data_IF_348405957523
#
_entry.id   IF_348405957523
#
_cell.length_a   1.000
_cell.length_b   1.000
_cell.length_c   1.000
_cell.angle_alpha   90.00
_cell.angle_beta   90.00
_cell.angle_gamma   90.00
#
_symmetry.space_group_name_H-M   'P 1'
#
loop_
_entity.id
_entity.type
_entity.pdbx_description
1 polymer ?
#
# COMPACT_ATOMS: atom_id res chain seq x y z
N UNK A 1 13.19 -29.43 8.00
CA UNK A 1 12.50 -28.25 8.04
C UNK A 1 13.96 -27.33 7.75
N UNK A 2 14.30 -26.88 6.45
CA UNK A 2 15.15 -25.85 6.05
C UNK A 2 14.79 -24.57 7.09
N UNK A 3 15.79 -24.29 8.01
CA UNK A 3 15.99 -22.54 8.34
C UNK A 3 16.37 -21.65 7.13
N UNK A 4 15.50 -21.09 6.55
CA UNK A 4 15.61 -19.66 6.08
C UNK A 4 16.53 -18.99 6.38
N UNK A 5 17.87 -18.98 5.97
CA UNK A 5 18.57 -17.78 7.25
C UNK A 5 17.50 -16.56 6.96
N UNK A 6 17.92 -15.51 7.36
CA UNK A 6 17.55 -13.93 7.45
C UNK A 6 18.22 -13.56 6.25
N UNK A 7 17.35 -12.91 5.06
CA UNK A 7 17.33 -12.28 4.24
C UNK A 7 18.92 -11.50 4.08
N UNK A 8 20.10 -11.45 3.11
CA UNK A 8 21.38 -10.23 3.04
C UNK A 8 20.90 -9.98 1.82
N UNK A 9 21.25 -8.72 2.47
CA UNK A 9 21.61 -8.02 0.71
C UNK A 9 22.57 -8.67 -0.31
N UNK A 10 23.67 -8.68 0.23
CA UNK A 10 24.40 -9.87 -0.72
C UNK A 10 24.27 -10.79 -1.51
N UNK A 11 22.69 -11.43 -1.39
CA UNK A 11 22.30 -12.41 -1.61
C UNK A 11 21.42 -11.90 -3.24
N UNK A 12 21.68 -10.56 -3.34
CA UNK A 12 20.83 -9.99 -4.67
C UNK A 12 21.63 -10.43 -5.70
N UNK A 13 21.02 -11.00 -6.98
CA UNK A 13 21.75 -11.04 -7.95
C UNK A 13 22.50 -9.96 -8.76
N UNK A 14 21.64 -9.40 -8.92
CA UNK A 14 22.11 -7.61 -9.96
C UNK A 14 21.23 -6.45 -9.35
N UNK A 15 21.81 -5.92 -8.32
CA UNK A 15 21.26 -5.12 -7.57
C UNK A 15 21.41 -3.83 -8.19
N UNK A 16 22.12 -2.98 -9.06
CA UNK A 16 21.73 -2.04 -10.08
C UNK A 16 21.17 -2.14 -10.87
N UNK A 17 20.75 -3.38 -11.73
CA UNK A 17 19.59 -3.95 -12.60
C UNK A 17 18.31 -3.50 -11.63
N UNK A 18 17.93 -4.09 -10.84
CA UNK A 18 17.01 -4.29 -9.59
C UNK A 18 16.43 -2.78 -9.61
N UNK A 19 17.44 -2.15 -8.85
CA UNK A 19 17.50 -0.73 -8.26
C UNK A 19 16.54 -0.21 -9.89
N UNK A 20 17.52 -0.40 -11.28
CA UNK A 20 17.16 0.32 -12.03
C UNK A 20 15.49 0.01 -12.78
N UNK A 21 15.01 -0.85 -12.64
CA UNK A 21 13.85 -1.87 -12.90
C UNK A 21 12.67 -1.22 -11.76
N UNK A 22 13.06 -1.00 -10.39
CA UNK A 22 11.91 -0.11 -9.60
C UNK A 22 11.86 0.97 -9.53
N UNK A 23 12.61 1.79 -10.13
CA UNK A 23 12.71 3.39 -10.65
C UNK A 23 11.63 2.84 -11.74
N UNK A 24 11.85 2.18 -12.52
CA UNK A 24 11.40 2.45 -13.87
C UNK A 24 9.65 2.03 -13.90
N UNK A 25 9.56 0.74 -12.84
CA UNK A 25 8.41 0.76 -12.19
C UNK A 25 7.63 1.82 -11.69
N UNK A 26 8.11 2.35 -10.69
CA UNK A 26 7.38 3.56 -9.93
C UNK A 26 6.92 4.73 -10.73
N UNK A 27 8.11 5.06 -11.86
CA UNK A 27 7.49 5.80 -13.23
C UNK A 27 6.34 5.75 -14.24
N UNK A 28 6.48 4.86 -14.27
CA UNK A 28 5.89 3.82 -15.61
C UNK A 28 3.98 3.99 -14.63
N UNK A 29 4.03 3.17 -12.91
CA UNK A 29 2.58 3.09 -12.34
C UNK A 29 2.35 4.30 -12.28
N UNK A 30 3.32 5.39 -12.16
CA UNK A 30 3.02 6.84 -11.84
C UNK A 30 2.02 7.78 -13.08
N UNK A 31 2.83 6.86 -14.44
CA UNK A 31 2.77 8.05 -15.14
C UNK A 31 1.16 7.25 -16.06
N UNK A 32 0.78 6.07 -15.30
CA UNK A 32 -0.79 5.93 -15.56
C UNK A 32 -1.73 6.57 -15.02
N UNK A 33 -1.75 6.72 -13.70
CA UNK A 33 -2.68 7.79 -13.46
C UNK A 33 -2.23 9.74 -13.99
N UNK A 34 -1.37 10.01 -13.85
CA UNK A 34 -1.22 11.16 -14.67
C UNK A 34 -1.81 11.17 -15.94
N UNK A 35 -1.26 10.26 -16.88
CA UNK A 35 -2.13 10.16 -18.14
C UNK A 35 -3.87 9.88 -18.25
N UNK A 36 -4.12 9.26 -17.31
CA UNK A 36 -5.61 9.48 -17.43
C UNK A 36 -6.06 10.58 -16.93
N UNK A 37 -5.51 11.48 -15.98
CA UNK A 37 -6.15 12.53 -15.52
C UNK A 37 -5.56 13.32 -16.39
N UNK A 38 -4.52 13.75 -17.64
CA UNK A 38 -4.45 14.54 -18.56
C UNK A 38 -5.07 14.05 -19.50
N UNK A 39 -5.60 12.86 -19.29
CA UNK A 39 -7.01 12.43 -20.97
C UNK A 39 -8.14 13.01 -20.41
N UNK A 40 -8.47 14.19 -18.85
CA UNK A 40 -9.41 14.26 -18.52
C UNK A 40 -10.28 13.30 -17.78
N UNK A 41 -9.63 11.90 -17.80
CA UNK A 41 -10.92 11.39 -16.34
C UNK A 41 -10.65 11.85 -15.34
N UNK A 42 -11.39 12.98 -14.60
CA UNK A 42 -11.91 13.18 -13.09
C UNK A 42 -11.56 12.17 -11.93
N UNK A 43 -10.70 13.49 -10.89
CA UNK A 43 -10.52 12.86 -9.87
C UNK A 43 -11.36 12.15 -8.93
N UNK A 44 -10.86 11.11 -8.24
CA UNK A 44 -12.38 10.50 -7.55
C UNK A 44 -12.22 11.37 -6.11
N UNK A 45 -13.94 11.98 -5.46
CA UNK A 45 -14.34 12.72 -4.41
C UNK A 45 -15.34 12.21 -4.04
N UNK A 46 -15.39 10.59 -3.48
CA UNK A 46 -16.36 9.91 -2.84
C UNK A 46 -16.67 10.61 -1.51
N UNK A 47 -18.21 9.66 -1.02
CA UNK A 47 -18.45 10.49 0.19
C UNK A 47 -19.50 9.21 0.47
N UNK A 48 -18.56 8.17 0.82
CA UNK A 48 -19.22 6.94 1.13
C UNK A 48 -19.88 6.65 2.44
N UNK A 49 -20.97 5.93 2.19
CA UNK A 49 -21.65 5.35 3.67
C UNK A 49 -20.85 4.63 4.41
N UNK A 50 -20.78 5.04 5.74
CA UNK A 50 -19.86 4.14 6.71
C UNK A 50 -19.85 2.32 6.40
N UNK A 51 -20.96 1.80 6.20
CA UNK A 51 -20.72 0.73 5.58
C UNK A 51 -19.77 -0.26 4.50
N UNK A 52 -19.95 0.92 3.30
CA UNK A 52 -19.06 0.73 2.34
C UNK A 52 -17.42 1.31 2.59
N UNK A 53 -17.36 2.01 3.89
CA UNK A 53 -16.06 2.53 4.31
C UNK A 53 -15.26 0.98 4.98
N UNK A 54 -16.35 0.40 5.95
CA UNK A 54 -16.07 -0.85 6.65
C UNK A 54 -15.75 -1.77 5.90
N UNK A 55 -16.20 -2.31 4.92
CA UNK A 55 -15.96 -3.00 3.66
C UNK A 55 -14.83 -2.88 2.98
N UNK A 56 -14.47 -1.54 2.70
CA UNK A 56 -13.00 -1.54 2.31
C UNK A 56 -11.83 -1.60 3.39
N UNK A 57 -11.98 -1.44 4.17
CA UNK A 57 -11.29 -1.97 5.91
C UNK A 57 -11.11 -3.64 5.86
N UNK A 58 -12.31 -3.88 5.58
CA UNK A 58 -11.87 -5.34 5.12
C UNK A 58 -11.38 -5.47 4.27
N UNK A 59 -11.53 -5.28 3.18
CA UNK A 59 -10.06 -5.81 2.37
C UNK A 59 -8.92 -5.41 2.83
N UNK A 60 -8.90 -4.53 3.00
CA UNK A 60 -6.91 -3.64 3.46
C UNK A 60 -6.57 -4.73 4.47
N UNK A 61 -7.69 -4.88 5.60
CA UNK A 61 -7.10 -5.94 6.53
C UNK A 61 -6.74 -7.17 6.28
N UNK A 62 -7.67 -7.99 5.52
CA UNK A 62 -7.54 -9.03 4.64
C UNK A 62 -6.38 -9.55 4.07
N UNK A 63 -5.69 -8.49 3.32
CA UNK A 63 -4.44 -8.21 2.34
C UNK A 63 -3.59 -8.51 3.32
N UNK A 64 -3.53 -8.05 4.51
CA UNK A 64 -2.82 -7.88 5.38
C UNK A 64 -2.58 -8.78 5.88
N UNK A 65 -3.59 -9.56 6.91
CA UNK A 65 -3.52 -10.40 6.83
C UNK A 65 -3.26 -11.94 6.30
N UNK A 66 -3.19 -12.13 4.78
CA UNK A 66 -3.09 -13.02 4.25
C UNK A 66 -1.60 -12.34 3.78
N UNK A 67 -1.08 -11.47 3.49
CA UNK A 67 0.40 -10.82 4.15
C UNK A 67 1.08 -11.68 5.11
N UNK A 68 0.84 -11.65 6.00
CA UNK A 68 1.62 -11.93 7.19
C UNK A 68 1.20 -13.66 7.05
N UNK A 69 0.38 -14.29 6.80
CA UNK A 69 0.12 -15.77 6.89
C UNK A 69 1.56 -16.35 5.60
N UNK A 70 1.52 -15.37 4.63
CA UNK A 70 2.59 -15.73 3.85
C UNK A 70 4.04 -15.79 3.80
N UNK A 71 4.00 -14.40 4.47
CA UNK A 71 5.50 -13.83 5.25
C UNK A 71 5.80 -14.87 6.72
N UNK A 72 4.83 -15.75 6.89
CA UNK A 72 5.18 -16.45 8.48
C UNK A 72 6.69 -17.02 8.48
N UNK A 73 6.71 -17.61 7.20
CA UNK A 73 8.48 -18.24 7.20
C UNK A 73 9.33 -17.71 7.74
N UNK A 74 9.41 -16.06 7.01
CA UNK A 74 10.56 -15.25 6.79
C UNK A 74 10.57 -14.38 8.74
N UNK A 75 9.19 -14.46 9.13
CA UNK A 75 9.00 -13.58 10.38
C UNK A 75 8.39 -14.40 11.63
N UNK A 76 8.65 -15.41 11.47
CA UNK A 76 8.57 -16.59 12.59
C UNK A 76 9.51 -16.30 13.44
N UNK A 77 10.31 -15.96 14.00
CA UNK A 77 11.68 -15.70 14.84
C UNK A 77 11.58 -13.97 15.54
N UNK A 78 10.65 -13.26 14.74
CA UNK A 78 10.68 -11.92 15.17
C UNK A 78 9.63 -12.01 16.25
N UNK A 79 9.61 -11.18 17.32
CA UNK A 79 8.47 -10.28 18.08
C UNK A 79 7.48 -9.97 17.61
N UNK A 80 6.47 -9.93 18.35
CA UNK A 80 5.18 -9.39 17.92
C UNK A 80 5.54 -7.75 17.49
N UNK A 81 6.33 -7.14 18.13
CA UNK A 81 6.72 -5.50 18.22
C UNK A 81 7.14 -5.38 16.59
N UNK A 82 8.26 -6.54 16.72
CA UNK A 82 8.85 -6.43 15.19
C UNK A 82 8.09 -6.41 14.27
N UNK A 83 7.25 -7.36 14.09
CA UNK A 83 6.72 -7.76 12.89
C UNK A 83 4.80 -6.59 12.91
N UNK A 84 4.81 -5.66 13.60
CA UNK A 84 3.99 -4.92 14.11
C UNK A 84 4.65 -3.37 13.04
N UNK A 85 5.73 -3.60 13.53
CA UNK A 85 6.82 -2.46 12.80
C UNK A 85 6.44 -3.08 11.28
N UNK A 86 7.03 -4.06 11.00
CA UNK A 86 7.15 -4.18 9.63
C UNK A 86 5.80 -4.00 9.17
N UNK A 87 5.05 -4.77 9.73
CA UNK A 87 3.54 -4.47 8.59
C UNK A 87 3.09 -2.92 9.05
N UNK A 88 3.20 -2.63 9.41
CA UNK A 88 3.27 -1.09 10.15
C UNK A 88 3.80 -0.08 8.79
N UNK A 89 4.90 -0.31 8.60
CA UNK A 89 5.86 0.27 7.48
C UNK A 89 5.39 0.10 6.32
N UNK A 90 5.27 -1.35 5.96
CA UNK A 90 4.51 -1.56 4.33
C UNK A 90 2.92 -1.19 4.42
N UNK A 91 2.03 -1.04 5.00
CA UNK A 91 1.21 -0.65 5.23
C UNK A 91 0.74 0.77 4.73
N UNK A 92 1.98 1.48 5.27
CA UNK A 92 1.87 3.06 5.98
C UNK A 92 2.63 3.53 4.26
N UNK A 93 3.51 2.75 3.79
CA UNK A 93 4.51 2.75 2.51
C UNK A 93 3.76 2.63 1.44
N UNK A 94 2.83 1.91 1.10
CA UNK A 94 1.98 1.55 -0.38
C UNK A 94 0.97 2.11 0.42
N UNK A 95 -0.10 2.22 1.31
CA UNK A 95 -0.95 3.69 1.32
C UNK A 95 -0.22 5.09 1.41
N UNK A 96 0.54 5.40 0.82
CA UNK A 96 1.36 6.55 0.48
C UNK A 96 1.43 7.70 1.87
N UNK A 97 1.57 7.22 3.09
CA UNK A 97 0.87 8.00 3.68
C UNK A 97 1.96 9.35 4.39
N UNK A 98 3.33 9.52 4.03
CA UNK A 98 4.06 10.01 3.65
C UNK A 98 4.13 11.13 2.69
N UNK A 99 3.84 10.46 1.41
CA UNK A 99 3.78 10.99 0.36
C UNK A 99 2.43 11.79 0.51
N UNK A 100 1.07 11.72 1.19
CA UNK A 100 0.39 12.64 1.53
C UNK A 100 0.50 14.05 1.82
N UNK A 101 1.31 13.94 3.10
CA UNK A 101 1.84 14.98 3.85
C UNK A 101 3.28 15.63 2.96
N UNK A 102 3.85 15.08 2.32
CA UNK A 102 4.93 16.02 1.50
C UNK A 102 3.88 16.48 0.23
N UNK A 103 3.35 16.11 -0.16
CA UNK A 103 2.68 16.55 -1.43
C UNK A 103 1.44 17.71 -0.83
N UNK A 104 1.09 17.67 0.32
CA UNK A 104 0.51 18.30 0.78
C UNK A 104 1.24 19.72 1.50
N UNK A 105 2.34 19.46 1.73
CA UNK A 105 3.10 20.59 1.88
C UNK A 105 4.00 21.40 1.13
N UNK A 106 4.28 20.30 -0.39
CA UNK A 106 4.70 20.95 -1.60
C UNK A 106 3.27 21.92 -2.33
N UNK A 107 2.20 21.30 -1.61
CA UNK A 107 1.01 22.18 -2.69
C UNK A 107 0.62 23.17 -1.87
N UNK A 108 0.77 23.64 -0.66
CA UNK A 108 0.30 24.53 0.16
C UNK A 108 1.28 25.61 0.65
N UNK A 109 2.63 24.80 0.62
CA UNK A 109 3.39 25.31 1.63
C UNK A 109 3.42 25.45 2.98
N UNK A 110 2.19 24.86 3.69
CA UNK A 110 2.47 24.30 5.40
C UNK A 110 2.69 23.39 5.71
N UNK A 111 3.82 23.29 5.20
CA UNK A 111 4.88 21.67 5.65
C UNK A 111 4.39 21.24 7.50
N UNK A 112 4.60 22.13 8.41
CA UNK A 112 4.09 22.06 9.89
C UNK A 112 2.92 21.98 9.83
N UNK A 113 1.70 22.20 9.14
CA UNK A 113 0.03 21.47 9.42
C UNK A 113 -0.19 20.06 8.60
N UNK A 114 0.97 20.20 7.44
CA UNK A 114 0.51 18.56 6.54
C UNK A 114 1.32 17.59 7.65
N UNK A 115 2.32 17.96 8.48
CA UNK A 115 3.11 17.08 8.98
C UNK A 115 1.89 16.64 10.33
N UNK A 116 1.36 17.66 10.96
CA UNK A 116 0.43 17.55 11.95
C UNK A 116 -0.10 16.71 11.18
N UNK A 117 -1.26 16.52 9.97
CA UNK A 117 -2.52 16.02 9.04
C UNK A 117 -1.53 14.26 9.38
N UNK A 118 -0.85 14.07 9.80
CA UNK A 118 -0.27 12.71 9.17
C UNK A 118 -0.16 11.61 10.68
N UNK A 119 -0.68 12.45 11.55
CA UNK A 119 -0.67 12.12 13.11
C UNK A 119 -1.59 10.77 13.08
N UNK A 120 -3.24 11.63 12.41
CA UNK A 120 -4.21 10.85 11.99
C UNK A 120 -4.02 9.11 10.92
N UNK A 121 -3.85 9.42 10.47
CA UNK A 121 -3.23 8.39 9.26
C UNK A 121 -2.68 7.18 9.86
N UNK A 122 -1.24 7.73 10.61
CA UNK A 122 -0.79 6.93 11.15
C UNK A 122 -0.92 6.14 12.40
N UNK A 123 -1.45 6.76 13.07
CA UNK A 123 -2.07 5.66 13.93
C UNK A 123 -3.09 4.78 13.88
N UNK A 124 -4.47 5.45 12.49
CA UNK A 124 -4.62 4.16 12.16
C UNK A 124 -4.10 3.16 11.65
N UNK A 125 -3.23 3.47 10.75
CA UNK A 125 -2.18 2.34 9.62
C UNK A 125 -1.55 1.59 11.24
N UNK A 126 -0.76 2.02 12.37
CA UNK A 126 -0.60 1.07 13.59
C UNK A 126 -1.73 0.33 14.34
N UNK A 127 -2.66 0.83 13.97
CA UNK A 127 -3.94 0.34 14.90
C UNK A 127 -4.57 -1.30 13.95
N UNK A 128 -4.59 -1.06 12.69
CA UNK A 128 -4.30 -1.85 11.75
C UNK A 128 -3.38 -3.08 11.90
N UNK A 129 -2.05 -2.41 11.94
CA UNK A 129 -1.05 -3.28 11.71
C UNK A 129 -1.27 -4.23 13.50
N UNK A 130 -0.92 -3.94 14.30
CA UNK A 130 -1.28 -4.35 15.35
C UNK A 130 -2.37 -5.48 15.41
N UNK A 131 -3.46 -5.13 15.25
CA UNK A 131 -4.34 -5.95 15.24
C UNK A 131 -4.40 -7.29 14.27
N UNK A 132 -3.47 -6.89 13.32
CA UNK A 132 -3.90 -8.02 12.27
C UNK A 132 -2.10 -8.82 12.43
N UNK A 133 -1.45 -8.41 13.26
CA UNK A 133 -0.65 -8.72 13.55
C UNK A 133 -0.97 -9.69 15.03
N UNK A 134 -1.68 -8.87 16.01
CA UNK A 134 -2.08 -9.75 16.95
C UNK A 134 -3.28 -11.13 16.53
N UNK A 135 -4.12 -10.69 15.81
CA UNK A 135 -4.71 -11.35 14.54
C UNK A 135 -4.60 -13.18 14.33
N UNK A 136 -3.22 -13.25 13.46
CA UNK A 136 -2.89 -13.48 12.59
C UNK A 136 -2.81 -15.38 12.88
N UNK A 137 -2.44 -15.28 14.11
CA UNK A 137 -2.55 -16.65 14.76
C UNK A 137 -3.67 -17.26 14.80
N UNK A 138 -4.74 -17.03 14.47
CA UNK A 138 -5.94 -17.53 14.74
C UNK A 138 -6.68 -17.93 13.53
N UNK A 139 -6.03 -17.07 12.19
CA UNK A 139 -6.18 -17.10 11.09
C UNK A 139 -5.89 -18.83 10.34
N UNK A 140 -6.28 -19.86 10.81
CA UNK A 140 -6.11 -21.37 10.27
C UNK A 140 -6.55 -21.55 8.44
N UNK A 141 -7.42 -21.31 7.74
CA UNK A 141 -8.06 -20.96 7.07
C UNK A 141 -8.52 -20.18 6.06
N UNK A 142 -9.19 -19.99 5.04
CA UNK A 142 -10.03 -18.85 4.55
C UNK A 142 -11.38 -18.41 5.20
N UNK A 143 -11.96 -19.27 5.90
CA UNK A 143 -12.98 -18.67 6.41
C UNK A 143 -12.43 -18.15 7.82
N UNK A 144 -11.50 -18.28 8.83
CA UNK A 144 -11.41 -17.31 9.89
C UNK A 144 -10.26 -16.38 9.32
N UNK A 145 -9.73 -16.15 8.34
CA UNK A 145 -9.18 -15.07 7.80
C UNK A 145 -10.03 -14.01 7.55
N UNK A 146 -11.32 -14.50 6.61
CA UNK A 146 -12.56 -13.22 6.38
C UNK A 146 -13.21 -12.88 7.57
N UNK A 147 -13.11 -13.98 8.79
CA UNK A 147 -14.33 -13.20 10.33
C UNK A 147 -12.99 -12.25 10.63
N UNK A 148 -11.57 -12.70 10.88
CA UNK A 148 -10.86 -12.15 11.58
C UNK A 148 -10.53 -10.33 11.01
N UNK A 149 -10.73 -10.47 9.29
CA UNK A 149 -10.51 -9.59 8.50
C UNK A 149 -11.86 -8.54 8.50
N UNK A 150 -13.36 -9.03 8.98
CA UNK A 150 -14.25 -8.19 9.54
C UNK A 150 -14.59 -7.59 10.53
N UNK A 151 -13.79 -8.39 11.48
CA UNK A 151 -13.69 -7.43 12.95
C UNK A 151 -12.15 -6.48 13.00
N UNK A 152 -11.87 -7.13 12.18
CA UNK A 152 -10.15 -5.82 12.07
C UNK A 152 -10.99 -4.70 11.28
N UNK A 153 -11.47 -4.67 10.06
CA UNK A 153 -12.80 -3.46 9.60
C UNK A 153 -13.04 -2.76 10.31
N UNK A 154 -14.04 -3.67 11.35
CA UNK A 154 -14.76 -2.92 12.46
C UNK A 154 -14.25 -1.96 13.30
N UNK A 155 -13.41 -2.96 13.84
CA UNK A 155 -12.43 -2.12 14.92
C UNK A 155 -11.76 -0.83 14.30
N UNK A 156 -10.86 -0.91 12.78
CA UNK A 156 -10.53 0.08 12.21
C UNK A 156 -11.78 1.42 12.09
N UNK A 157 -12.52 1.34 11.42
CA UNK A 157 -13.83 2.01 11.15
C UNK A 157 -14.03 2.70 12.27
N UNK A 158 -14.48 1.86 14.01
CA UNK A 158 -14.48 2.63 15.09
C UNK A 158 -13.51 3.49 15.58
N UNK A 159 -11.92 2.99 15.20
CA UNK A 159 -10.47 3.55 15.42
C UNK A 159 -10.75 5.08 14.75
N UNK A 160 -10.92 4.86 13.74
CA UNK A 160 -11.19 6.39 12.92
C UNK A 160 -12.28 7.31 13.22
N UNK A 161 -13.43 6.84 13.88
CA UNK A 161 -14.02 8.14 14.20
C UNK A 161 -13.84 8.51 16.06
N UNK A 162 -13.41 7.51 16.77
CA UNK A 162 -12.23 7.84 18.26
C UNK A 162 -11.60 8.47 18.03
N UNK A 163 -10.37 8.03 16.73
CA UNK A 163 -9.30 9.19 16.52
C UNK A 163 -9.29 10.55 16.23
N UNK A 164 -10.18 10.37 15.19
CA UNK A 164 -10.49 11.93 14.71
C UNK A 164 -10.87 12.83 15.81
N UNK A 165 -11.97 11.90 16.40
CA UNK A 165 -13.03 13.11 17.80
C UNK A 165 -11.63 13.72 18.95
N UNK A 166 -11.23 12.87 19.09
CA UNK A 166 -9.39 12.57 19.91
C UNK A 166 -8.75 13.89 20.23
N UNK A 167 -8.39 13.79 18.37
CA UNK A 167 -7.67 14.54 17.76
C UNK A 167 -7.96 16.12 17.21
N UNK A 168 -9.15 16.06 17.08
CA UNK A 168 -9.65 17.48 16.48
C UNK A 168 -9.63 18.40 17.42
N UNK A 169 -9.15 18.35 18.92
CA UNK A 169 -8.80 19.80 19.66
C UNK A 169 -7.72 19.90 18.86
N UNK A 170 -6.80 19.22 18.81
CA UNK A 170 -4.99 19.52 18.60
C UNK A 170 -4.96 19.68 17.50
N UNK A 171 -5.76 19.22 15.77
CA UNK A 171 -6.26 19.71 14.90
C UNK A 171 -6.65 21.19 14.74
N UNK A 172 -7.50 21.58 15.10
CA UNK A 172 -8.24 22.77 15.44
C UNK A 172 -7.26 24.02 16.01
N UNK A 173 -6.23 23.51 17.33
CA UNK A 173 -5.70 24.06 17.65
C UNK A 173 -3.96 24.80 17.11
N UNK A 174 -4.02 23.61 15.74
CA UNK A 174 -2.97 24.30 14.74
C UNK A 174 -3.85 24.10 13.56
N UNK A 175 -4.66 24.48 13.37
CA UNK A 175 -5.64 25.60 12.17
C UNK A 175 -5.00 26.84 11.71
N UNK A 176 -4.10 27.10 12.43
CA UNK A 176 -3.99 28.91 11.67
C UNK A 176 -2.40 28.91 10.87
N UNK A 177 -2.11 27.21 11.04
CA UNK A 177 -0.94 26.92 10.21
C UNK A 177 -1.06 26.30 8.84
N UNK A 178 -2.57 26.13 8.67
CA UNK A 178 -3.25 25.94 7.58
C UNK A 178 -3.30 27.09 6.07
N UNK A 179 -2.61 26.47 4.93
CA UNK A 179 -2.73 27.89 3.98
C UNK A 179 -3.85 27.26 2.84
N UNK A 180 -3.92 27.99 1.63
CA UNK A 180 -4.52 27.56 0.82
C UNK A 180 -3.94 26.83 0.01
N UNK A 181 -4.13 25.89 -1.56
CA UNK A 181 -3.61 25.97 -1.95
C UNK A 181 -2.57 26.45 -3.03
N UNK A 182 -1.37 26.83 -3.44
CA UNK A 182 -0.28 27.55 -3.86
C UNK A 182 -0.87 27.00 -5.52
N UNK A 183 -0.75 25.33 -5.38
CA UNK A 183 -1.18 24.90 -7.20
C UNK A 183 -2.00 24.20 -7.12
N UNK A 184 -2.49 24.18 -8.32
CA UNK A 184 -3.80 23.21 -8.79
C UNK A 184 -3.22 22.42 -10.04
N UNK A 185 -3.91 21.42 -10.23
CA UNK A 185 -4.11 20.63 -11.25
C UNK A 185 -4.29 21.48 -12.71
N UNK A 186 -3.94 21.79 -13.80
CA UNK A 186 -2.59 21.21 -13.92
C UNK A 186 -1.28 21.42 -13.40
N UNK A 187 -0.14 20.74 -12.53
CA UNK A 187 0.81 21.05 -11.86
C UNK A 187 2.17 21.44 -12.37
N UNK A 188 2.47 22.94 -12.04
CA UNK A 188 3.74 22.96 -12.45
C UNK A 188 4.85 21.65 -12.35
N UNK A 189 6.14 21.65 -13.30
CA UNK A 189 7.25 20.51 -13.25
C UNK A 189 7.45 20.04 -12.32
N UNK A 190 7.97 21.49 -11.41
CA UNK A 190 8.40 21.03 -10.13
C UNK A 190 7.41 20.21 -8.90
N UNK A 191 5.98 20.49 -9.21
CA UNK A 191 5.08 19.47 -7.94
C UNK A 191 5.22 18.14 -9.00
N UNK A 192 5.10 17.84 -10.09
CA UNK A 192 5.37 16.37 -10.89
C UNK A 192 6.19 15.50 -10.81
N UNK A 193 7.38 16.63 -10.48
CA UNK A 193 8.81 15.93 -10.03
C UNK A 193 8.54 15.09 -8.37
N UNK A 194 8.52 16.20 -7.63
CA UNK A 194 8.00 15.79 -6.30
C UNK A 194 6.89 14.77 -5.90
N UNK A 195 5.92 14.68 -7.29
CA UNK A 195 5.01 13.90 -7.05
C UNK A 195 5.24 11.99 -7.22
N UNK A 196 6.25 12.41 -8.15
CA UNK A 196 7.20 11.17 -8.81
C UNK A 196 8.21 10.11 -7.69
N UNK A 197 8.94 11.21 -7.54
CA UNK A 197 10.11 11.36 -6.10
C UNK A 197 9.20 10.69 -4.60
N UNK A 198 7.90 11.37 -4.56
CA UNK A 198 7.33 10.70 -3.34
C UNK A 198 6.61 9.46 -3.29
N UNK A 199 6.28 9.47 -4.67
CA UNK A 199 6.30 7.93 -5.05
C UNK A 199 6.65 6.90 -4.83
N UNK A 200 7.96 6.94 -4.66
CA UNK A 200 9.11 6.19 -4.02
C UNK A 200 8.93 5.11 -2.72
N UNK A 201 7.71 5.73 -2.14
CA UNK A 201 7.36 4.96 -0.67
C UNK A 201 6.83 4.30 -1.04
N UNK A 202 5.95 4.27 -2.44
CA UNK A 202 5.00 3.04 -2.49
C UNK A 202 5.64 1.64 -3.21
N UNK A 203 6.76 1.97 -3.60
CA UNK A 203 7.52 1.18 -4.63
C UNK A 203 8.43 0.86 -3.44
N UNK A 204 9.15 1.13 -2.69
CA UNK A 204 9.61 0.78 -1.26
C UNK A 204 9.02 -0.11 -0.12
N UNK A 205 7.34 0.19 -0.20
CA UNK A 205 6.09 -0.65 0.65
C UNK A 205 6.33 -1.67 -0.53
N UNK A 206 6.03 -1.94 -1.50
CA UNK A 206 5.91 -3.10 -2.44
C UNK A 206 6.92 -4.04 -2.80
N UNK A 207 8.39 -3.82 -2.45
CA UNK A 207 9.54 -4.06 -2.74
C UNK A 207 9.51 -4.87 -1.28
N UNK A 208 9.36 -4.85 -0.34
CA UNK A 208 9.18 -5.02 1.15
C UNK A 208 8.74 -6.08 1.68
N UNK A 209 7.12 -5.81 0.71
CA UNK A 209 6.84 -6.80 0.77
C UNK A 209 7.03 -8.25 0.22
N UNK A 210 6.91 -7.98 -1.15
CA UNK A 210 7.49 -8.96 -2.10
C UNK A 210 8.56 -9.82 -1.67
N UNK A 211 9.65 -8.92 -1.11
CA UNK A 211 10.85 -9.93 -0.65
C UNK A 211 10.30 -10.86 0.24
N UNK A 212 9.73 -10.72 1.29
CA UNK A 212 9.04 -11.22 2.54
C UNK A 212 8.67 -11.95 2.49
N UNK A 213 7.66 -12.42 1.15
CA UNK A 213 6.69 -13.52 0.75
C UNK A 213 7.15 -14.85 -0.33
N UNK A 214 7.96 -13.64 -1.17
CA UNK A 214 8.29 -14.35 -2.54
C UNK A 214 8.71 -15.92 -2.46
N UNK A 215 9.30 -16.41 -1.68
CA UNK A 215 9.87 -17.72 -0.83
C UNK A 215 8.32 -18.55 -1.01
N UNK A 216 7.25 -18.10 -0.40
CA UNK A 216 5.93 -18.35 0.47
C UNK A 216 5.08 -18.51 -1.15
N UNK A 217 5.12 -18.20 -2.08
CA UNK A 217 4.23 -17.96 -3.36
C UNK A 217 4.27 -19.27 -4.17
N UNK A 218 3.15 -19.69 -4.59
CA UNK A 218 3.50 -20.83 -6.21
C UNK A 218 4.91 -20.51 -6.34
N UNK A 219 5.04 -22.21 -7.41
CA UNK A 219 6.11 -21.42 -8.27
C UNK A 219 6.16 -20.94 -9.63
N UNK A 220 4.75 -21.40 -9.66
CA UNK A 220 4.39 -20.08 -11.29
C UNK A 220 4.51 -18.66 -11.37
N UNK A 221 4.75 -18.39 -12.38
CA UNK A 221 5.11 -17.10 -12.24
C UNK A 221 4.78 -16.49 -12.24
N UNK A 222 3.55 -16.49 -13.81
CA UNK A 222 2.09 -15.94 -13.67
C UNK A 222 0.89 -15.51 -12.48
N UNK A 223 1.23 -16.70 -11.70
CA UNK A 223 0.76 -16.51 -10.30
C UNK A 223 1.04 -15.97 -9.29
N UNK A 224 2.33 -15.82 -9.53
CA UNK A 224 3.39 -14.89 -8.12
C UNK A 224 2.50 -13.11 -8.31
N UNK A 225 2.94 -12.63 -9.86
CA UNK A 225 3.38 -11.35 -10.34
C UNK A 225 1.35 -11.30 -10.22
N UNK A 226 0.30 -11.74 -10.04
CA UNK A 226 -0.85 -11.71 -10.08
C UNK A 226 -1.05 -11.31 -8.37
N UNK A 227 -0.48 -12.31 -7.32
CA UNK A 227 -0.90 -12.22 -6.40
C UNK A 227 -0.11 -10.96 -5.56
N UNK A 228 1.10 -10.73 -6.09
CA UNK A 228 1.78 -9.30 -5.46
C UNK A 228 1.22 -8.15 -5.92
N UNK A 229 0.26 -7.90 -6.85
CA UNK A 229 -0.25 -6.81 -7.84
C UNK A 229 -1.60 -6.85 -7.24
N UNK A 230 -2.60 -7.49 -7.13
CA UNK A 230 -3.75 -7.93 -5.83
C UNK A 230 -3.29 -7.46 -4.80
N UNK A 231 -2.51 -7.74 -4.14
CA UNK A 231 -2.09 -7.83 -2.28
C UNK A 231 -1.72 -6.19 -2.66
N UNK A 232 -0.55 -5.70 -3.32
CA UNK A 232 -0.34 -4.19 -3.53
C UNK A 232 -2.22 -2.97 -3.61
N UNK A 233 -2.59 -3.81 -4.55
CA UNK A 233 -3.93 -2.85 -4.63
C UNK A 233 -5.01 -2.83 -3.40
N UNK A 234 -5.07 -3.98 -3.00
CA UNK A 234 -5.52 -4.38 -2.11
C UNK A 234 -5.29 -3.70 -0.81
N UNK A 235 -4.10 -3.55 -0.31
CA UNK A 235 -3.53 -2.87 0.91
C UNK A 235 -3.15 -1.59 0.85
N UNK A 236 -3.36 -1.19 -0.46
CA UNK A 236 -3.65 0.42 -0.72
C UNK A 236 -5.54 0.71 -1.10
N UNK A 237 -6.22 -0.19 -0.99
CA UNK A 237 -7.76 0.24 -0.52
C UNK A 237 -8.17 0.01 -2.07
N UNK A 238 -7.82 0.44 -3.38
CA UNK A 238 -8.07 1.09 -4.65
C UNK A 238 -9.08 -0.13 -5.23
N UNK A 239 -8.60 -1.58 -4.82
CA UNK A 239 -9.57 -2.57 -5.41
C UNK A 239 -11.11 -2.14 -5.03
N UNK A 240 -11.25 -2.18 -3.11
CA UNK A 240 -12.38 -1.45 -2.39
C UNK A 240 -12.92 0.00 -2.62
N UNK A 241 -12.13 0.99 -2.96
CA UNK A 241 -12.52 2.19 -3.52
C UNK A 241 -13.21 1.93 -4.88
N UNK A 242 -13.16 1.11 -5.83
CA UNK A 242 -13.31 1.18 -7.10
C UNK A 242 -14.64 0.08 -7.35
N UNK A 243 -14.81 -0.69 -6.45
CA UNK A 243 -15.87 -1.57 -6.32
C UNK A 243 -16.88 -0.61 -5.29
N UNK A 244 -16.34 -0.09 -4.03
CA UNK A 244 -17.43 0.06 -3.35
C UNK A 244 -17.81 1.73 -3.26
N UNK A 245 -16.66 2.28 -3.56
CA UNK A 245 -16.98 3.91 -3.87
C UNK A 245 -17.03 4.88 -4.82
N UNK A 246 -16.92 4.00 -6.46
CA UNK A 246 -17.27 4.38 -6.98
C UNK A 246 -19.14 5.42 -7.77
N UNK A 247 -20.10 4.28 -6.74
CA UNK A 247 -21.73 4.81 -6.55
C UNK A 247 -21.36 5.96 -6.01
N UNK A 248 -20.33 6.77 -5.14
CA UNK A 248 -20.88 7.92 -4.39
C UNK A 248 -19.75 9.12 -4.44
N UNK A 249 -19.64 9.17 -5.76
CA UNK A 249 -18.60 9.94 -6.43
C UNK A 249 -20.04 11.43 -6.67
N UNK A 250 -21.23 11.47 -6.82
CA UNK A 250 -21.85 12.22 -7.21
C UNK A 250 -22.19 12.31 -8.20
N UNK A 251 -21.34 11.80 -9.47
CA UNK A 251 -21.24 11.30 -10.71
C UNK A 251 -22.15 10.18 -11.23
N UNK A 252 -22.20 9.94 -12.33
CA UNK A 252 -22.23 8.45 -13.14
C UNK A 252 -21.75 7.49 -12.36
N UNK A 253 -22.15 5.89 -11.79
CA UNK A 253 -21.31 4.99 -11.69
C UNK A 253 -20.30 4.86 -12.74
N UNK A 254 -20.15 4.60 -13.93
CA UNK A 254 -19.27 4.82 -14.94
C UNK A 254 -17.88 5.59 -14.54
N UNK A 255 -18.50 6.91 -14.63
CA UNK A 255 -17.58 7.60 -14.47
C UNK A 255 -16.56 7.91 -13.12
N UNK A 256 -17.65 7.28 -12.36
CA UNK A 256 -16.62 6.78 -10.67
C UNK A 256 -15.90 5.31 -10.74
N UNK A 257 -16.35 4.83 -11.59
CA UNK A 257 -15.30 3.38 -11.37
C UNK A 257 -14.18 3.91 -13.01
N UNK A 258 -14.60 4.70 -13.99
CA UNK A 258 -13.18 5.27 -14.53
C UNK A 258 -12.01 6.56 -13.58
N UNK A 259 -12.63 7.19 -12.78
CA UNK A 259 -11.78 7.73 -11.52
C UNK A 259 -11.18 6.89 -10.33
N UNK A 260 -11.86 6.07 -10.39
CA UNK A 260 -11.05 5.01 -9.01
C UNK A 260 -9.89 3.95 -10.22
N UNK A 261 -10.41 3.88 -11.61
CA UNK A 261 -9.35 2.84 -12.35
C UNK A 261 -7.92 3.55 -12.22
N UNK A 262 -8.38 4.72 -12.45
CA UNK A 262 -6.61 5.22 -12.32
C UNK A 262 -5.47 4.77 -11.50
N UNK A 263 -6.26 5.05 -10.31
CA UNK A 263 -5.39 4.32 -8.96
C UNK A 263 -5.42 2.78 -8.75
N UNK A 264 -6.42 2.20 -9.37
CA UNK A 264 -6.78 0.86 -9.32
C UNK A 264 -5.00 -0.54 -10.29
N UNK A 265 -5.36 0.91 -11.20
CA UNK A 265 -4.39 0.44 -12.44
C UNK A 265 -2.96 0.57 -12.18
N UNK A 266 -2.43 2.19 -11.55
CA UNK A 266 -1.30 2.20 -10.90
C UNK A 266 -0.87 1.35 -10.12
N UNK A 267 -1.48 0.99 -9.15
CA UNK A 267 -1.19 0.07 -8.15
C UNK A 267 -0.64 -1.47 -8.41
N UNK A 268 -1.97 -2.28 -9.46
CA UNK A 268 -1.78 -3.29 -9.88
C UNK A 268 -0.70 -3.36 -10.91
N UNK A 269 -0.45 -2.44 -11.70
CA UNK A 269 0.91 -1.92 -12.47
C UNK A 269 2.26 -2.33 -11.63
N UNK A 270 2.42 -1.76 -10.57
CA UNK A 270 3.29 -1.05 -9.65
C UNK A 270 3.96 -2.79 -8.85
N UNK A 271 2.73 -3.24 -8.51
CA UNK A 271 3.41 -4.51 -7.02
C UNK A 271 3.17 -5.79 -9.21
N UNK A 272 2.90 -5.23 -10.29
CA UNK A 272 3.17 -6.57 -11.22
C UNK A 272 4.53 -6.35 -11.72
N UNK A 273 5.34 -5.26 -11.82
CA UNK A 273 6.16 -4.78 -12.49
C UNK A 273 7.36 -5.00 -11.25
N UNK A 274 7.02 -4.51 -9.52
CA UNK A 274 7.63 -5.13 -8.70
C UNK A 274 8.13 -6.64 -8.63
N UNK A 275 7.16 -7.36 -8.74
CA UNK A 275 6.92 -8.90 -8.99
C UNK A 275 8.14 -9.43 -9.75
N UNK A 276 7.68 -9.04 -11.08
CA UNK A 276 8.99 -9.16 -11.99
C UNK A 276 9.84 -8.55 -12.11
N UNK A 277 11.01 -7.48 -11.57
CA UNK A 277 11.94 -7.03 -11.56
C UNK A 277 12.59 -7.98 -10.35
N UNK A 278 11.88 -7.94 -9.00
CA UNK A 278 12.21 -9.41 -8.60
C UNK A 278 12.45 -10.82 -8.57
N UNK A 279 11.31 -11.28 -9.42
CA UNK A 279 12.05 -12.76 -10.36
C UNK A 279 12.95 -12.62 -11.03
N UNK A 280 13.44 -11.34 -11.73
CA UNK A 280 14.80 -11.35 -12.48
C UNK A 280 15.62 -11.33 -12.06
N UNK A 281 15.75 -10.17 -11.30
CA UNK A 281 16.91 -9.55 -10.64
C UNK A 281 16.96 -10.12 -9.06
N UNK A 282 16.34 -10.13 -8.39
CA UNK A 282 16.60 -10.14 -7.30
C UNK A 282 16.68 -11.67 -6.18
N UNK A 283 16.64 -12.66 -7.18
CA UNK A 283 16.91 -14.15 -6.67
C UNK A 283 18.10 -14.79 -7.72
N UNK A 284 19.54 -15.14 -6.29
CA UNK A 284 20.43 -16.14 -7.24
C UNK A 284 19.55 -16.58 -7.63
N UNK A 285 19.83 -17.47 -9.08
CA UNK A 285 19.40 -18.94 -9.06
C UNK A 285 19.91 -19.82 -8.48
N UNK A 286 19.07 -21.02 -7.58
CA UNK A 286 19.32 -21.72 -7.08
C UNK A 286 20.48 -22.65 -8.55
N UNK A 287 21.83 -23.17 -8.29
CA UNK A 287 22.83 -23.55 -9.68
C UNK A 287 21.93 -25.09 -9.31
N UNK A 288 21.89 -24.71 -11.06
CA UNK A 288 21.26 -26.05 -11.54
C UNK A 288 21.81 -26.88 -11.16
N UNK A 289 20.80 -28.33 -10.63
CA UNK A 289 20.95 -29.53 -9.85
C UNK A 289 22.15 -30.43 -10.75
N UNK A 290 23.40 -30.03 -10.70
CA UNK A 290 24.58 -30.96 -11.37
C UNK A 290 24.00 -32.14 -11.15
N UNK A 291 23.86 -32.91 -12.08
CA UNK A 291 22.89 -34.31 -12.44
C UNK A 291 23.51 -35.48 -11.27
N UNK A 292 22.45 -35.85 -10.24
CA UNK A 292 22.35 -37.50 -10.16
C UNK A 292 21.76 -38.07 -10.84
N UNK A 293 22.80 -38.57 -12.57
CA UNK A 293 22.37 -39.93 -12.50
C UNK A 293 23.41 -41.17 -11.92
#
# INVERSE_FOLDING_TARGET
>A
MQQTAPFALSAVRRPGLLSASLVLAGAVAMSVHVGLLAAGVPFPLPQPPVWAQWLNEFFMAGALLAFLKLAHPSMAHRSIMARTIIAFVIMAAIQETLRVGIMSGVVTGAWAYSAIGLIRPLIRVAIVALSCVVAVRWVLGIPSLLIAALAIGAISTAARKLVAHALEPLIQHFAWLARPDLYAFPYPFHVTVAAYLSFGEAVAGAVLMTVLIWDGLPRSRSVRVLIIAFLVALLKGVIGNTLLYSAFTGESVLVGVLSWSQFLLEFLILGALVALAWDVFGRDREPARVGAE
#
